data_IF_095188151087
#
_entry.id   IF_095188151087
#
_cell.length_a   1.000
_cell.length_b   1.000
_cell.length_c   1.000
_cell.angle_alpha   90.00
_cell.angle_beta   90.00
_cell.angle_gamma   90.00
#
_symmetry.space_group_name_H-M   'P 1'
#
loop_
_entity.id
_entity.type
_entity.pdbx_description
1 polymer ?
#
# COMPACT_ATOMS: atom_id res chain seq x y z
N UNK A 1 6.70 -34.18 -24.94
CA UNK A 1 5.57 -33.26 -23.76
C UNK A 1 6.08 -32.56 -23.52
N UNK A 2 6.24 -30.86 -23.65
CA UNK A 2 7.36 -29.91 -23.51
C UNK A 2 6.76 -29.75 -22.03
N UNK A 3 7.57 -29.94 -21.58
CA UNK A 3 7.15 -29.31 -19.58
C UNK A 3 7.06 -27.80 -20.00
N UNK A 4 5.87 -27.33 -18.80
CA UNK A 4 5.84 -26.12 -18.20
C UNK A 4 7.22 -26.05 -17.69
N UNK A 5 8.73 -25.41 -18.91
CA UNK A 5 9.37 -24.79 -18.24
C UNK A 5 9.17 -22.90 -17.68
N UNK A 6 8.92 -22.27 -16.68
CA UNK A 6 8.84 -21.15 -16.44
C UNK A 6 10.24 -19.83 -16.20
N UNK A 7 10.10 -19.59 -17.69
CA UNK A 7 10.98 -18.96 -18.37
C UNK A 7 10.66 -17.41 -17.59
N UNK A 8 11.81 -17.07 -16.66
CA UNK A 8 11.98 -15.87 -16.57
C UNK A 8 12.78 -15.21 -17.50
N UNK A 9 12.20 -14.39 -18.18
CA UNK A 9 13.10 -13.54 -19.24
C UNK A 9 13.49 -11.98 -18.32
N UNK A 10 14.46 -12.01 -17.74
CA UNK A 10 15.51 -11.40 -17.23
C UNK A 10 16.24 -10.31 -19.05
N UNK A 11 15.30 -9.56 -19.23
CA UNK A 11 15.77 -8.72 -19.92
C UNK A 11 16.92 -7.89 -19.22
N UNK A 12 18.53 -8.62 -18.85
CA UNK A 12 19.64 -8.46 -18.67
C UNK A 12 20.03 -7.50 -19.68
N UNK A 13 19.92 -6.47 -20.26
CA UNK A 13 20.74 -5.15 -21.18
C UNK A 13 22.37 -5.63 -20.20
N UNK A 14 23.10 -6.76 -21.11
CA UNK A 14 24.70 -6.42 -20.48
C UNK A 14 24.96 -5.35 -19.82
N UNK A 15 25.35 -6.29 -18.44
CA UNK A 15 26.53 -5.24 -17.89
C UNK A 15 27.24 -4.29 -18.54
N UNK A 16 26.76 -3.00 -18.83
CA UNK A 16 28.02 -1.72 -18.58
C UNK A 16 28.09 -1.22 -17.75
N UNK A 17 29.56 -1.22 -17.48
CA UNK A 17 30.01 -0.20 -16.55
C UNK A 17 30.13 0.96 -17.27
N UNK A 18 29.21 1.55 -17.05
CA UNK A 18 28.58 3.40 -16.89
C UNK A 18 28.76 3.91 -15.70
N UNK A 19 29.34 3.94 -15.18
CA UNK A 19 29.92 5.13 -13.96
C UNK A 19 29.48 6.49 -14.63
N UNK A 20 28.05 6.99 -15.04
CA UNK A 20 27.75 8.53 -14.46
C UNK A 20 26.36 8.60 -14.97
N UNK A 21 25.79 9.37 -14.03
CA UNK A 21 24.49 9.95 -13.83
C UNK A 21 23.77 9.05 -13.42
N UNK A 22 23.32 8.99 -11.71
CA UNK A 22 22.34 8.11 -11.18
C UNK A 22 20.95 8.38 -10.96
N UNK A 23 20.70 8.01 -12.78
CA UNK A 23 19.53 7.44 -12.97
C UNK A 23 19.15 5.99 -12.93
N UNK A 24 18.72 5.18 -11.90
CA UNK A 24 18.16 4.25 -11.39
C UNK A 24 17.55 3.56 -12.73
N UNK A 25 17.73 3.26 -14.13
CA UNK A 25 16.91 2.67 -14.96
C UNK A 25 16.51 1.98 -14.39
N UNK A 26 14.97 1.91 -14.17
CA UNK A 26 14.00 1.23 -13.80
C UNK A 26 13.77 -0.11 -15.06
N UNK A 27 14.61 -1.32 -15.28
CA UNK A 27 14.41 -1.96 -15.84
C UNK A 27 13.05 -2.78 -15.82
N UNK A 28 11.98 -3.05 -17.18
CA UNK A 28 10.78 -3.71 -17.09
C UNK A 28 10.89 -5.13 -17.26
N UNK A 29 10.27 -6.05 -15.69
CA UNK A 29 10.69 -7.69 -15.45
C UNK A 29 9.47 -7.79 -16.10
N UNK A 30 9.07 -8.69 -17.21
CA UNK A 30 8.00 -9.20 -17.53
C UNK A 30 7.77 -10.97 -17.57
N UNK A 31 6.77 -10.90 -16.52
CA UNK A 31 6.35 -12.02 -16.22
C UNK A 31 5.47 -13.20 -17.47
N UNK A 32 6.02 -14.34 -17.61
CA UNK A 32 4.89 -14.69 -18.48
C UNK A 32 5.52 -16.12 -19.28
N UNK A 33 4.40 -16.76 -20.25
CA UNK A 33 4.66 -18.28 -20.57
C UNK A 33 5.02 -18.35 -22.23
N UNK A 34 6.11 -19.00 -22.61
CA UNK A 34 6.19 -19.32 -24.13
C UNK A 34 5.44 -19.98 -24.54
N UNK A 35 5.09 -19.93 -25.64
CA UNK A 35 4.07 -21.02 -26.27
C UNK A 35 4.89 -21.03 -27.83
N UNK A 36 5.00 -22.25 -28.59
CA UNK A 36 5.55 -22.64 -29.43
C UNK A 36 4.49 -22.88 -30.85
N UNK A 37 4.30 -22.27 -31.90
CA UNK A 37 3.27 -22.21 -32.82
C UNK A 37 3.46 -23.12 -34.16
N UNK A 38 3.24 -23.78 -33.75
CA UNK A 38 3.84 -25.12 -34.92
C UNK A 38 3.88 -24.57 -36.65
N UNK A 39 2.54 -23.85 -36.38
CA UNK A 39 2.20 -23.29 -37.87
C UNK A 39 2.71 -22.44 -38.89
N UNK A 40 3.45 -21.43 -37.70
CA UNK A 40 4.25 -20.17 -38.23
C UNK A 40 5.87 -20.05 -37.76
N UNK A 41 6.07 -21.67 -37.30
CA UNK A 41 7.43 -21.82 -36.63
C UNK A 41 7.98 -21.28 -36.03
N UNK A 42 7.35 -20.27 -35.20
CA UNK A 42 8.11 -19.24 -33.96
C UNK A 42 7.18 -19.36 -32.93
N UNK A 43 8.12 -18.66 -31.55
CA UNK A 43 7.38 -18.76 -29.86
C UNK A 43 6.59 -17.56 -29.91
N UNK A 44 5.76 -17.72 -29.39
CA UNK A 44 4.92 -16.55 -28.98
C UNK A 44 5.10 -16.45 -27.26
N UNK A 45 5.03 -15.04 -27.01
CA UNK A 45 5.82 -14.91 -25.58
C UNK A 45 4.37 -14.41 -24.66
N UNK A 46 3.19 -14.71 -24.04
CA UNK A 46 2.65 -13.75 -23.51
C UNK A 46 3.04 -13.71 -22.00
N UNK A 47 2.72 -12.56 -21.73
CA UNK A 47 3.51 -11.82 -20.23
C UNK A 47 2.70 -10.41 -19.91
N UNK A 48 2.82 -10.52 -18.56
CA UNK A 48 2.48 -9.16 -17.85
C UNK A 48 3.82 -8.69 -17.45
N UNK A 49 3.37 -6.91 -16.98
CA UNK A 49 4.60 -6.73 -16.10
C UNK A 49 4.01 -6.40 -14.83
N UNK A 50 5.42 -7.33 -14.46
CA UNK A 50 5.90 -7.46 -12.90
C UNK A 50 5.68 -6.30 -12.03
N UNK A 51 4.50 -5.64 -11.31
CA UNK A 51 4.56 -4.57 -10.34
C UNK A 51 3.79 -4.68 -9.27
N UNK A 52 3.92 -3.97 -8.13
CA UNK A 52 3.28 -4.24 -7.32
C UNK A 52 2.73 -2.77 -6.54
N UNK A 53 3.03 -1.93 -7.28
CA UNK A 53 2.39 -0.77 -6.78
C UNK A 53 2.13 0.37 -7.99
N UNK A 54 1.44 1.51 -7.56
CA UNK A 54 0.96 2.76 -8.89
C UNK A 54 2.43 3.13 -9.08
N UNK A 55 2.79 3.01 -7.72
CA UNK A 55 4.38 4.40 -8.01
C UNK A 55 5.21 3.49 -8.76
N UNK A 56 5.35 2.20 -8.61
CA UNK A 56 6.06 1.25 -9.40
C UNK A 56 5.51 1.15 -10.99
N UNK A 57 4.38 1.33 -11.61
CA UNK A 57 3.87 2.02 -12.64
C UNK A 57 4.37 3.00 -12.94
N UNK A 58 4.43 3.85 -12.37
CA UNK A 58 4.92 5.24 -12.81
C UNK A 58 6.27 5.43 -12.93
N UNK A 59 7.40 5.16 -11.95
CA UNK A 59 8.43 5.41 -12.41
C UNK A 59 9.16 4.19 -13.58
N UNK A 60 7.92 3.29 -13.82
CA UNK A 60 9.00 2.52 -14.91
C UNK A 60 8.11 3.26 -16.57
N UNK A 61 7.71 3.89 -16.10
CA UNK A 61 6.81 4.73 -17.61
C UNK A 61 4.97 3.69 -17.96
N UNK A 62 4.52 2.98 -17.17
CA UNK A 62 3.72 2.10 -17.39
C UNK A 62 2.25 2.86 -16.97
N UNK A 63 1.04 2.75 -17.41
CA UNK A 63 0.07 3.33 -16.54
C UNK A 63 -1.03 2.14 -16.62
N UNK A 64 -1.99 2.06 -15.92
CA UNK A 64 -2.84 1.13 -15.45
C UNK A 64 -3.47 0.76 -16.11
N UNK A 65 -3.84 1.86 -17.36
CA UNK A 65 -4.21 1.50 -18.82
C UNK A 65 -3.94 0.15 -19.79
N UNK A 66 -2.61 0.43 -18.98
CA UNK A 66 -1.87 -1.18 -20.49
C UNK A 66 -2.03 -2.25 -19.54
N UNK A 67 -2.66 -2.30 -18.41
CA UNK A 67 -2.75 -3.62 -18.04
C UNK A 67 -4.40 -4.00 -18.40
N UNK A 68 -4.78 -5.17 -18.51
CA UNK A 68 -5.74 -5.31 -19.23
C UNK A 68 -6.69 -5.86 -18.21
N UNK A 69 -8.48 -5.60 -18.15
CA UNK A 69 -9.12 -5.55 -17.02
C UNK A 69 -8.99 -6.77 -16.46
N UNK A 70 -8.87 -8.01 -17.20
CA UNK A 70 -8.77 -9.73 -16.98
C UNK A 70 -7.52 -9.80 -16.43
N UNK A 71 -6.60 -9.28 -15.89
CA UNK A 71 -5.21 -9.41 -15.72
C UNK A 71 -5.31 -9.11 -14.00
N UNK A 72 -5.01 -10.27 -13.08
CA UNK A 72 -4.68 -10.52 -11.91
C UNK A 72 -4.20 -9.70 -11.13
N UNK A 73 -3.17 -9.09 -12.47
CA UNK A 73 -2.06 -7.87 -11.58
C UNK A 73 -2.42 -6.55 -11.31
N UNK A 74 -3.61 -6.17 -11.95
CA UNK A 74 -4.55 -5.01 -12.19
C UNK A 74 -5.06 -5.07 -10.75
N UNK A 75 -5.58 -5.92 -10.33
CA UNK A 75 -6.73 -6.21 -9.51
C UNK A 75 -5.81 -6.35 -8.34
N UNK A 76 -4.87 -6.85 -8.00
CA UNK A 76 -3.76 -6.99 -7.12
C UNK A 76 -3.06 -5.30 -6.83
N UNK A 77 -2.85 -4.26 -7.97
CA UNK A 77 -2.03 -2.93 -7.46
C UNK A 77 -3.28 -2.15 -7.00
N UNK A 78 -4.50 -2.51 -7.46
CA UNK A 78 -5.52 -1.62 -6.87
C UNK A 78 -6.02 -1.78 -5.59
N UNK A 79 -5.62 -3.30 -5.40
CA UNK A 79 -6.19 -3.85 -3.80
C UNK A 79 -4.85 -3.44 -2.63
N UNK A 80 -3.87 -3.37 -3.30
CA UNK A 80 -2.74 -2.98 -2.69
C UNK A 80 -2.81 -1.24 -2.24
N UNK A 81 -3.03 -0.65 -3.00
CA UNK A 81 -3.58 0.67 -2.82
C UNK A 81 -4.72 1.08 -1.85
N UNK A 82 -5.29 0.60 -2.25
CA UNK A 82 -7.00 0.33 -1.08
C UNK A 82 -6.83 0.24 0.32
N UNK A 83 -5.58 -1.05 0.50
CA UNK A 83 -5.28 -1.56 1.98
C UNK A 83 -4.21 -0.26 2.19
N UNK A 84 -3.48 0.27 1.48
CA UNK A 84 -3.12 1.66 1.78
C UNK A 84 -3.26 2.78 2.47
N UNK A 85 -4.31 2.85 1.66
CA UNK A 85 -5.37 4.47 2.65
C UNK A 85 -5.94 4.08 3.38
N UNK A 86 -6.57 2.66 3.48
CA UNK A 86 -7.41 2.27 4.64
C UNK A 86 -6.82 1.82 6.17
N UNK A 87 -5.14 1.70 5.75
CA UNK A 87 -4.76 1.33 6.70
C UNK A 87 -4.03 2.80 7.54
N UNK A 88 -3.49 3.81 6.57
CA UNK A 88 -3.29 5.25 6.87
C UNK A 88 -4.88 5.90 7.67
N UNK A 89 -6.12 5.73 7.54
CA UNK A 89 -7.48 5.68 8.11
C UNK A 89 -7.29 5.42 9.17
N UNK A 90 -7.30 3.86 9.32
CA UNK A 90 -7.23 3.33 10.80
C UNK A 90 -6.42 4.09 12.10
N UNK A 91 -4.68 4.35 11.25
CA UNK A 91 -4.48 4.66 12.02
C UNK A 91 -4.63 6.22 12.76
N UNK A 92 -5.01 6.87 11.71
CA UNK A 92 -5.05 8.35 12.17
C UNK A 92 -6.93 8.58 12.80
N UNK A 93 -7.30 6.69 12.98
CA UNK A 93 -8.80 7.13 13.78
C UNK A 93 -7.94 6.47 15.20
N UNK A 94 -7.20 5.78 15.65
CA UNK A 94 -6.70 5.00 16.26
C UNK A 94 -5.96 6.53 17.36
N UNK A 95 -5.04 7.19 16.73
CA UNK A 95 -4.73 8.72 17.67
C UNK A 95 -5.78 8.98 17.67
N UNK A 96 -6.81 9.57 17.33
CA UNK A 96 -7.45 10.09 17.57
C UNK A 96 -8.41 9.94 18.61
N UNK A 97 -8.49 8.51 18.60
CA UNK A 97 -9.68 7.77 20.13
C UNK A 97 -8.79 7.74 20.82
N UNK A 98 -7.50 8.03 21.08
CA UNK A 98 -6.50 8.04 22.40
C UNK A 98 -6.70 9.17 22.80
N UNK A 99 -6.69 10.50 21.82
CA UNK A 99 -7.13 12.04 22.18
C UNK A 99 -8.17 11.75 23.12
N UNK A 100 -8.85 11.29 22.77
CA UNK A 100 -10.37 11.45 22.73
C UNK A 100 -10.53 11.00 24.51
N UNK A 101 -9.76 9.91 24.61
CA UNK A 101 -9.88 9.35 26.03
C UNK A 101 -9.06 10.27 26.86
N UNK A 102 -8.11 9.98 26.38
CA UNK A 102 -7.43 11.39 27.18
C UNK A 102 -8.21 12.67 27.97
N UNK A 103 -8.81 13.12 26.78
CA UNK A 103 -9.62 14.29 27.28
C UNK A 103 -10.96 14.11 28.04
N UNK A 104 -11.41 12.80 27.45
CA UNK A 104 -12.74 12.61 28.83
C UNK A 104 -12.48 12.18 30.50
N UNK A 105 -11.28 12.15 30.62
CA UNK A 105 -10.46 11.57 31.84
C UNK A 105 -10.34 12.76 32.36
N UNK A 106 -9.37 13.93 31.39
CA UNK A 106 -9.57 15.16 32.14
C UNK A 106 -10.62 15.57 32.59
N UNK A 107 -12.00 15.60 31.58
CA UNK A 107 -13.48 16.18 32.09
C UNK A 107 -13.68 15.55 33.08
N UNK A 108 -13.70 13.79 33.72
CA UNK A 108 -13.89 13.36 34.33
C UNK A 108 -13.33 14.03 35.66
N UNK A 109 -12.07 14.65 35.97
CA UNK A 109 -11.42 14.69 36.78
C UNK A 109 -12.13 16.64 37.47
N UNK A 110 -12.02 17.08 36.54
CA UNK A 110 -12.36 18.28 36.94
C UNK A 110 -14.10 18.75 37.53
N UNK A 111 -14.67 17.29 36.76
CA UNK A 111 -16.01 17.48 37.03
C UNK A 111 -15.63 16.81 38.90
N UNK A 112 -15.14 16.07 39.17
CA UNK A 112 -15.07 15.53 40.28
C UNK A 112 -14.66 17.14 41.32
N UNK A 113 -13.75 17.11 40.86
CA UNK A 113 -12.82 18.75 41.39
C UNK A 113 -14.40 19.43 41.75
N UNK A 114 -15.40 20.09 40.67
CA UNK A 114 -16.30 20.36 40.93
C UNK A 114 -17.47 20.03 41.68
N UNK A 115 -17.83 18.62 41.79
CA UNK A 115 -18.03 18.26 42.89
C UNK A 115 -18.39 18.01 44.40
N UNK A 116 -16.74 17.97 44.63
CA UNK A 116 -16.42 18.55 45.58
C UNK A 116 -16.45 19.62 46.75
N UNK A 117 -16.38 20.70 45.69
CA UNK A 117 -16.34 21.75 45.79
C UNK A 117 -17.43 22.34 46.43
N UNK A 118 -18.89 21.62 45.44
CA UNK A 118 -20.08 21.64 45.84
C UNK A 118 -20.85 21.14 47.73
N UNK A 119 -20.09 20.07 47.82
CA UNK A 119 -20.55 19.31 48.88
C UNK A 119 -19.49 19.97 49.77
N UNK A 120 -17.99 20.49 50.20
CA UNK A 120 -17.65 21.60 50.92
C UNK A 120 -18.65 22.53 51.30
N UNK A 121 -19.10 23.33 50.21
CA UNK A 121 -19.84 24.50 50.28
C UNK A 121 -21.29 24.16 50.59
N UNK A 122 -21.65 23.38 50.36
CA UNK A 122 -23.10 22.74 51.31
C UNK A 122 -22.87 22.16 52.59
N UNK A 123 -21.58 21.86 53.07
CA UNK A 123 -21.16 21.29 54.22
C UNK A 123 -21.18 22.66 55.82
N UNK A 124 -20.55 23.15 54.80
CA UNK A 124 -20.30 24.69 55.74
C UNK A 124 -21.89 25.64 55.78
N UNK A 125 -22.42 25.79 54.37
CA UNK A 125 -23.60 26.35 54.71
C UNK A 125 -24.74 25.62 55.50
N UNK A 126 -24.54 24.30 56.35
CA UNK A 126 -25.44 23.69 57.20
C UNK A 126 -24.92 23.32 58.35
N UNK A 127 -23.78 23.43 58.75
CA UNK A 127 -22.79 23.58 60.15
C UNK A 127 -22.03 24.90 60.32
N UNK A 128 -22.58 26.20 60.02
CA UNK A 128 -21.53 27.37 59.89
C UNK A 128 -23.34 27.96 60.61
#
# INVERSE_FOLDING_TARGET
MLSLQEGLLNVETVENEDELTGVEISCLRLKGQMIYLPEAENILFLCSPSVMNLDDLTRRGLYLSDIPLHDATRDLVLLGEQFREEYKLTQELEILTDRLQHTLRALEDEKKKTDRLDYIWCKLQIWG
#
